data_IF_175394658942
#
_entry.id   IF_175394658942
#
_cell.length_a   1.000
_cell.length_b   1.000
_cell.length_c   1.000
_cell.angle_alpha   90.00
_cell.angle_beta   90.00
_cell.angle_gamma   90.00
#
_symmetry.space_group_name_H-M   'P 1'
#
loop_
_entity.id
_entity.type
_entity.pdbx_description
1 polymer ?
#
# COMPACT_ATOMS: atom_id res chain seq x y z
N UNK A 1 -51.77 -5.99 2.32
CA UNK A 1 -50.81 -7.05 1.89
C UNK A 1 -50.10 -6.73 0.99
N UNK A 2 -48.95 -6.19 1.18
CA UNK A 2 -48.08 -5.39 0.28
C UNK A 2 -46.96 -6.37 0.96
N UNK A 3 -46.55 -7.02 -0.73
CA UNK A 3 -45.27 -7.64 -0.65
C UNK A 3 -44.40 -7.11 -0.59
N UNK A 4 -43.09 -7.32 0.02
CA UNK A 4 -42.12 -6.68 0.15
C UNK A 4 -41.11 -7.48 -0.89
N UNK A 5 -40.81 -6.81 -2.13
CA UNK A 5 -40.19 -7.44 -3.04
C UNK A 5 -38.49 -7.42 -2.60
N UNK A 6 -38.15 -8.38 -2.03
CA UNK A 6 -36.45 -7.89 -2.30
C UNK A 6 -35.21 -7.95 -3.07
N UNK A 7 -35.36 -6.82 -3.07
CA UNK A 7 -33.97 -6.77 -4.58
C UNK A 7 -32.79 -7.40 -4.10
N UNK A 8 -32.74 -8.56 -4.89
CA UNK A 8 -31.44 -9.30 -5.28
C UNK A 8 -30.27 -7.83 -5.71
N UNK A 9 -29.54 -7.50 -4.87
CA UNK A 9 -28.40 -6.27 -5.17
C UNK A 9 -27.98 -7.49 -6.37
N UNK A 10 -27.72 -6.77 -7.37
CA UNK A 10 -26.68 -7.43 -8.52
C UNK A 10 -25.29 -7.63 -8.40
N UNK A 11 -24.54 -9.01 -8.00
CA UNK A 11 -23.37 -9.22 -7.52
C UNK A 11 -22.50 -8.38 -8.76
N UNK A 12 -21.52 -7.42 -8.37
CA UNK A 12 -20.63 -6.78 -8.61
C UNK A 12 -19.12 -7.55 -9.05
N UNK A 13 -18.94 -7.65 -9.86
CA UNK A 13 -17.74 -8.05 -10.22
C UNK A 13 -16.29 -7.00 -11.20
N UNK A 14 -15.39 -7.02 -10.73
CA UNK A 14 -14.34 -6.28 -11.70
C UNK A 14 -13.89 -6.88 -12.73
N UNK A 15 -13.27 -5.97 -13.65
CA UNK A 15 -13.21 -6.18 -14.96
C UNK A 15 -11.60 -7.01 -14.70
N UNK A 16 -10.97 -7.67 -15.42
CA UNK A 16 -10.00 -8.30 -15.51
C UNK A 16 -8.77 -7.64 -15.82
N UNK A 17 -7.80 -7.35 -15.39
CA UNK A 17 -6.60 -6.68 -15.20
C UNK A 17 -6.13 -6.75 -16.95
N UNK A 18 -5.80 -6.08 -17.33
CA UNK A 18 -5.23 -6.17 -18.84
C UNK A 18 -3.87 -6.53 -18.92
N UNK A 19 -3.77 -7.62 -19.14
CA UNK A 19 -2.54 -8.35 -19.72
C UNK A 19 -1.83 -7.75 -20.71
N UNK A 20 -1.87 -6.38 -20.12
CA UNK A 20 -0.82 -5.24 -21.55
C UNK A 20 0.54 -6.01 -21.27
N UNK A 21 0.74 -7.06 -22.43
CA UNK A 21 2.47 -7.25 -22.80
C UNK A 21 3.38 -6.50 -23.50
N UNK A 22 2.88 -5.35 -23.27
CA UNK A 22 3.93 -3.86 -22.89
C UNK A 22 4.47 -3.43 -21.61
N UNK A 23 6.17 -3.55 -21.64
CA UNK A 23 6.60 -3.39 -20.59
C UNK A 23 5.89 -1.45 -20.68
N UNK A 24 4.78 -1.52 -20.34
CA UNK A 24 4.48 0.34 -19.49
C UNK A 24 5.50 0.69 -19.35
N UNK A 25 6.01 1.99 -20.10
CA UNK A 25 7.55 2.57 -19.14
C UNK A 25 6.97 2.62 -17.81
N UNK A 26 8.15 2.51 -17.09
CA UNK A 26 7.55 3.70 -15.74
C UNK A 26 7.30 5.03 -15.49
N UNK A 27 5.97 4.86 -16.12
CA UNK A 27 5.66 6.03 -16.52
C UNK A 27 4.84 6.72 -14.75
N UNK A 28 5.57 7.92 -14.54
CA UNK A 28 5.57 8.56 -13.33
C UNK A 28 4.69 8.13 -12.79
N UNK A 29 4.96 7.09 -11.81
CA UNK A 29 4.64 7.16 -10.13
C UNK A 29 4.71 8.45 -9.71
N UNK A 30 3.40 8.38 -9.29
CA UNK A 30 3.05 9.70 -8.46
C UNK A 30 4.39 9.75 -6.91
N UNK A 31 4.64 10.65 -7.02
CA UNK A 31 6.02 10.67 -6.05
C UNK A 31 5.93 10.12 -4.45
N UNK A 32 6.72 9.18 -4.33
CA UNK A 32 6.55 9.03 -3.44
C UNK A 32 6.59 9.79 -2.29
N UNK A 33 5.52 9.74 -1.49
CA UNK A 33 5.36 10.65 -0.21
C UNK A 33 5.02 10.13 1.50
N UNK A 34 6.13 10.74 1.98
CA UNK A 34 6.68 9.89 3.11
C UNK A 34 5.30 10.07 4.66
N UNK A 35 5.46 8.98 4.61
CA UNK A 35 3.99 9.35 5.65
C UNK A 35 4.44 8.67 6.78
N UNK A 36 3.34 9.04 7.72
CA UNK A 36 3.56 8.54 9.52
C UNK A 36 4.31 7.07 9.25
N UNK A 37 4.91 6.99 10.69
CA UNK A 37 5.89 5.20 10.84
C UNK A 37 6.67 4.50 9.50
N UNK A 38 7.04 5.78 8.35
CA UNK A 38 7.78 5.28 7.42
C UNK A 38 9.45 5.51 8.61
N UNK A 39 10.31 4.33 8.34
CA UNK A 39 11.47 4.42 8.82
C UNK A 39 12.74 5.35 7.96
N UNK A 40 12.87 7.06 7.92
CA UNK A 40 13.95 6.84 7.33
C UNK A 40 15.47 7.24 7.74
N UNK A 41 16.37 6.92 6.70
CA UNK A 41 17.99 6.60 7.00
C UNK A 41 17.99 8.21 6.06
N UNK A 42 19.17 9.24 7.27
CA UNK A 42 19.32 10.50 6.85
C UNK A 42 20.66 10.26 7.08
N UNK A 43 21.30 10.83 5.88
CA UNK A 43 22.86 11.03 6.02
C UNK A 43 23.53 12.47 5.32
N UNK A 44 24.20 13.11 6.73
CA UNK A 44 24.67 14.25 6.24
C UNK A 44 26.10 14.01 5.71
N UNK A 45 26.25 14.24 4.68
CA UNK A 45 27.91 14.26 3.66
C UNK A 45 29.10 15.19 4.89
N UNK A 46 30.08 14.61 5.19
CA UNK A 46 30.86 14.96 6.36
C UNK A 46 30.61 15.12 7.54
N UNK A 47 29.30 14.78 8.15
CA UNK A 47 29.11 14.94 9.10
C UNK A 47 28.41 13.61 10.02
N UNK A 48 28.98 12.60 10.03
CA UNK A 48 28.42 11.10 9.95
C UNK A 48 27.78 10.98 11.58
N UNK A 49 28.32 12.16 12.74
CA UNK A 49 27.55 12.30 14.12
C UNK A 49 26.51 12.79 13.56
N UNK A 50 25.73 12.92 12.78
CA UNK A 50 24.12 13.44 12.46
C UNK A 50 23.32 12.28 11.48
N UNK A 51 24.15 11.57 11.44
CA UNK A 51 23.43 10.59 10.30
C UNK A 51 22.89 9.53 11.37
N UNK A 52 21.69 9.69 10.55
CA UNK A 52 21.05 8.63 11.80
C UNK A 52 19.30 8.32 11.14
N UNK A 53 18.72 6.86 11.61
CA UNK A 53 17.68 6.31 11.17
C UNK A 53 16.71 6.84 12.25
N UNK A 54 15.62 7.82 11.47
CA UNK A 54 14.59 8.21 12.72
C UNK A 54 13.03 7.70 11.94
N UNK A 55 12.15 7.49 12.58
CA UNK A 55 10.73 7.10 12.43
C UNK A 55 10.54 8.56 12.08
N UNK A 56 9.04 8.30 11.08
CA UNK A 56 8.22 9.52 11.13
C UNK A 56 7.23 9.01 12.11
N UNK A 57 7.38 10.09 13.09
CA UNK A 57 6.38 10.47 14.31
C UNK A 57 4.48 10.18 13.48
N UNK A 58 3.58 9.81 14.55
CA UNK A 58 2.38 9.74 13.76
C UNK A 58 1.59 10.67 13.70
N UNK A 59 2.83 12.54 14.25
CA UNK A 59 1.78 13.60 14.01
C UNK A 59 2.63 14.17 12.66
N UNK A 60 3.18 13.08 11.41
CA UNK A 60 4.25 13.32 10.54
C UNK A 60 5.23 14.10 10.62
N UNK A 61 5.35 14.22 11.67
CA UNK A 61 7.18 14.97 12.32
C UNK A 61 8.37 13.88 12.37
N UNK A 62 9.36 14.70 11.88
CA UNK A 62 10.41 14.16 12.36
C UNK A 62 12.00 14.73 13.14
N UNK A 63 12.31 14.23 14.41
CA UNK A 63 13.51 14.92 15.39
C UNK A 63 14.56 14.31 15.04
N UNK A 64 15.48 15.69 14.53
CA UNK A 64 17.03 15.31 13.91
C UNK A 64 17.42 16.44 14.82
N UNK A 65 18.92 15.90 15.15
CA UNK A 65 20.18 16.96 16.22
C UNK A 65 20.02 18.14 15.10
N UNK A 66 20.35 19.10 15.93
CA UNK A 66 20.83 20.55 15.69
C UNK A 66 18.95 20.91 14.67
N UNK A 67 19.04 20.23 13.65
CA UNK A 67 17.35 20.98 12.59
C UNK A 67 16.35 20.60 13.73
N UNK A 68 16.23 19.97 14.19
CA UNK A 68 14.48 19.94 15.84
C UNK A 68 13.84 19.37 14.98
N UNK A 69 12.79 19.53 15.18
CA UNK A 69 11.44 19.16 14.82
C UNK A 69 10.98 20.06 13.52
N UNK A 70 10.84 18.68 12.54
CA UNK A 70 10.66 19.19 11.00
C UNK A 70 9.64 18.04 10.41
N UNK A 71 8.69 18.44 9.75
CA UNK A 71 7.65 17.62 9.22
C UNK A 71 7.95 17.12 7.79
N UNK A 72 7.93 16.06 8.10
CA UNK A 72 8.13 14.88 6.81
C UNK A 72 6.91 14.61 5.75
N UNK A 73 5.96 14.26 6.83
CA UNK A 73 4.56 13.75 5.97
C UNK A 73 4.11 14.55 4.88
N UNK A 74 4.21 14.54 3.70
CA UNK A 74 3.31 14.60 2.40
C UNK A 74 4.40 15.43 1.54
N UNK A 75 5.99 15.27 2.37
CA UNK A 75 6.91 15.47 1.46
C UNK A 75 7.67 14.27 0.42
N UNK A 76 8.27 14.53 -0.59
CA UNK A 76 9.02 13.79 -1.04
C UNK A 76 10.41 13.51 -0.17
N UNK A 77 11.18 12.58 -0.81
CA UNK A 77 12.72 12.83 0.33
C UNK A 77 13.42 13.54 -0.11
N UNK A 78 13.60 14.59 -1.47
CA UNK A 78 14.52 15.46 -1.70
C UNK A 78 13.61 16.84 -1.03
N UNK A 79 12.67 16.79 -1.00
CA UNK A 79 12.13 18.13 -0.37
C UNK A 79 12.08 17.98 0.31
N UNK A 80 12.39 17.01 1.39
CA UNK A 80 12.80 16.53 3.24
C UNK A 80 14.22 17.14 3.22
N UNK A 81 14.99 16.79 2.47
CA UNK A 81 16.71 16.93 2.01
C UNK A 81 16.89 18.65 2.10
N UNK A 82 15.84 19.15 1.26
CA UNK A 82 15.92 20.44 1.58
C UNK A 82 16.08 21.06 2.42
N UNK A 83 14.77 21.08 3.08
CA UNK A 83 14.00 21.42 3.99
C UNK A 83 15.09 21.06 5.37
N UNK A 84 15.52 19.77 5.36
CA UNK A 84 16.82 19.59 6.34
C UNK A 84 18.14 20.44 6.19
N UNK A 85 18.58 20.77 4.63
CA UNK A 85 19.81 21.20 4.49
C UNK A 85 19.44 22.70 4.98
N UNK A 86 18.64 23.45 4.66
CA UNK A 86 18.45 24.80 4.78
C UNK A 86 18.06 25.17 6.92
N UNK A 87 17.90 24.07 7.42
CA UNK A 87 17.64 24.06 8.85
C UNK A 87 19.01 23.63 9.30
N UNK A 88 19.83 22.80 8.62
CA UNK A 88 21.27 23.13 9.16
C UNK A 88 22.19 23.67 8.99
N UNK A 89 22.47 24.53 8.16
CA UNK A 89 23.06 25.85 7.43
C UNK A 89 23.61 26.59 8.80
N UNK A 90 22.64 26.85 9.88
CA UNK A 90 23.35 27.56 10.84
C UNK A 90 24.89 26.99 11.56
N UNK A 91 24.85 26.07 11.39
CA UNK A 91 25.11 24.91 12.49
C UNK A 91 26.42 23.72 11.69
N UNK A 92 26.16 23.90 9.83
CA UNK A 92 26.92 23.27 9.29
C UNK A 92 27.25 23.92 8.10
N UNK A 93 28.44 24.18 7.59
CA UNK A 93 28.77 24.67 6.35
C UNK A 93 28.51 23.75 5.21
N UNK A 94 27.85 24.52 4.43
CA UNK A 94 27.23 23.70 3.10
C UNK A 94 27.12 22.11 2.98
N UNK A 95 25.86 22.07 4.05
CA UNK A 95 25.40 20.52 4.51
C UNK A 95 24.69 19.62 3.36
N UNK A 96 24.86 18.96 2.72
CA UNK A 96 24.55 18.11 1.64
C UNK A 96 24.08 16.89 2.30
N UNK A 97 22.63 16.65 2.29
CA UNK A 97 21.72 15.83 2.83
C UNK A 97 20.91 14.97 2.04
N UNK A 98 21.47 13.51 2.38
CA UNK A 98 20.78 12.27 1.30
C UNK A 98 19.76 11.85 2.67
N UNK A 99 17.75 12.04 1.98
CA UNK A 99 17.15 11.12 2.73
C UNK A 99 16.64 9.64 2.05
N UNK A 100 17.01 8.99 2.90
CA UNK A 100 16.56 7.28 1.92
C UNK A 100 15.24 6.83 2.83
N UNK A 101 14.18 5.91 2.49
CA UNK A 101 12.91 5.72 2.85
C UNK A 101 13.63 4.13 3.04
N UNK A 102 13.62 3.49 4.62
CA UNK A 102 14.49 2.07 4.22
C UNK A 102 13.27 1.13 4.98
N UNK A 103 12.10 1.77 5.52
CA UNK A 103 10.61 0.61 5.38
C UNK A 103 9.55 1.51 5.45
N UNK A 104 8.88 1.02 4.67
CA UNK A 104 7.65 1.87 4.15
C UNK A 104 6.29 1.18 4.75
N UNK A 105 5.43 1.81 5.70
CA UNK A 105 4.72 1.86 6.33
C UNK A 105 3.71 2.12 5.91
N UNK A 106 3.55 3.18 5.07
CA UNK A 106 2.99 3.69 4.60
C UNK A 106 1.37 4.57 4.74
N UNK A 107 1.09 5.45 4.70
CA UNK A 107 -0.56 5.16 5.47
C UNK A 107 -1.26 4.56 4.98
N UNK A 108 -2.26 3.60 5.98
CA UNK A 108 -3.60 3.15 5.50
C UNK A 108 -4.02 2.73 4.42
N UNK A 109 -4.37 3.55 3.73
CA UNK A 109 -4.73 4.40 2.78
C UNK A 109 -4.35 3.83 1.55
N UNK A 110 -2.80 3.34 1.90
CA UNK A 110 -1.90 2.67 0.40
C UNK A 110 -1.34 1.22 0.60
N UNK A 111 -2.66 0.74 1.26
CA UNK A 111 -2.40 -0.61 1.56
C UNK A 111 -3.05 -1.52 1.34
N UNK A 112 -2.96 -2.80 1.24
CA UNK A 112 -3.85 -3.90 0.95
C UNK A 112 -3.92 -4.56 2.14
N UNK A 113 -4.97 -4.90 2.51
CA UNK A 113 -5.64 -5.55 4.08
C UNK A 113 -6.00 -6.68 3.27
N UNK A 114 -5.12 -7.97 3.91
CA UNK A 114 -5.86 -9.81 3.48
C UNK A 114 -6.52 -10.04 4.82
N UNK A 115 -7.66 -10.29 4.75
CA UNK A 115 -7.77 -11.17 5.86
C UNK A 115 -8.72 -12.31 6.12
N UNK A 116 -8.75 -13.21 7.10
CA UNK A 116 -9.07 -14.46 6.49
C UNK A 116 -8.62 -15.72 6.02
N UNK A 117 -9.21 -16.68 5.59
CA UNK A 117 -8.29 -17.84 4.84
C UNK A 117 -6.92 -17.77 4.16
N UNK A 118 -6.19 -16.50 3.94
CA UNK A 118 -4.86 -16.35 3.30
C UNK A 118 -4.07 -17.51 4.35
N UNK A 119 -3.08 -17.94 3.59
CA UNK A 119 -1.70 -18.81 4.44
C UNK A 119 -0.77 -17.73 5.57
N UNK A 120 -0.81 -16.47 5.16
CA UNK A 120 0.22 -15.44 6.12
C UNK A 120 -1.35 -13.90 6.09
N UNK A 121 -2.14 -14.03 6.30
CA UNK A 121 -2.91 -12.73 6.09
C UNK A 121 -2.04 -11.79 7.40
N UNK A 122 -2.39 -10.48 6.41
CA UNK A 122 -1.67 -9.28 6.81
C UNK A 122 -1.97 -8.17 6.21
N UNK A 123 -1.45 -7.10 6.43
CA UNK A 123 -1.35 -6.16 5.28
C UNK A 123 -0.18 -5.64 4.24
N UNK A 124 -0.57 -5.55 3.49
CA UNK A 124 0.62 -5.31 2.27
C UNK A 124 0.87 -3.74 1.86
N UNK A 125 1.99 -3.31 1.69
CA UNK A 125 2.02 -2.12 0.93
C UNK A 125 1.46 -2.39 -0.67
N UNK A 126 0.60 -1.30 -0.86
CA UNK A 126 0.30 -1.04 -2.11
C UNK A 126 1.38 -0.81 -3.20
N UNK A 127 1.59 -1.04 -4.69
CA UNK A 127 2.93 -1.35 -5.69
C UNK A 127 1.89 -0.60 -6.77
N UNK A 128 1.87 -0.42 -7.92
CA UNK A 128 1.75 0.42 -8.88
C UNK A 128 1.37 -0.68 -9.50
N UNK A 129 0.29 -0.63 -10.19
CA UNK A 129 -0.18 -1.87 -10.90
C UNK A 129 -0.77 -3.54 -10.31
N UNK A 130 -0.57 -3.24 -9.12
CA UNK A 130 -0.72 -4.51 -8.30
C UNK A 130 -1.85 -5.12 -8.67
N UNK A 131 -1.76 -6.73 -8.78
CA UNK A 131 -3.32 -6.98 -9.21
C UNK A 131 -3.24 -8.56 -7.58
N UNK A 132 -4.46 -9.17 -7.80
CA UNK A 132 -4.84 -10.04 -7.07
C UNK A 132 -4.07 -11.09 -7.01
N UNK A 133 -3.38 -11.21 -8.18
CA UNK A 133 -2.15 -12.64 -8.06
C UNK A 133 -1.03 -11.88 -7.25
N UNK A 134 -0.51 -11.01 -7.54
CA UNK A 134 0.69 -10.35 -6.64
C UNK A 134 0.40 -10.81 -4.94
N UNK A 135 -0.98 -9.94 -4.61
CA UNK A 135 -1.40 -10.22 -3.58
C UNK A 135 -1.39 -11.12 -2.96
N UNK A 136 -2.39 -12.37 -3.60
CA UNK A 136 -1.79 -13.75 -3.28
C UNK A 136 -0.67 -14.57 -2.95
N UNK A 137 0.20 -14.01 -3.97
CA UNK A 137 1.85 -14.51 -3.86
C UNK A 137 2.34 -14.06 -2.41
N UNK A 138 2.03 -12.80 -2.48
CA UNK A 138 3.12 -11.85 -1.39
C UNK A 138 2.27 -12.75 0.23
N UNK A 139 0.79 -13.59 -0.17
CA UNK A 139 0.32 -14.04 1.17
C UNK A 139 0.45 -15.45 1.14
N UNK A 140 1.55 -15.80 0.42
CA UNK A 140 2.00 -16.89 0.35
C UNK A 140 0.44 -18.00 -0.04
N UNK A 141 -0.86 -17.41 -0.89
CA UNK A 141 -1.62 -18.61 -1.29
C UNK A 141 -3.49 -18.61 -0.44
N UNK A 142 -3.34 -19.76 -0.40
CA UNK A 142 -5.00 -19.97 0.12
C UNK A 142 -4.95 -20.86 1.14
N UNK A 143 -5.34 -20.84 2.40
CA UNK A 143 -5.28 -22.10 3.65
C UNK A 143 -6.03 -23.46 2.70
N UNK A 144 -5.97 -24.53 3.27
CA UNK A 144 -6.79 -25.67 2.37
C UNK A 144 -8.42 -25.51 3.05
N UNK A 145 -8.69 -24.81 3.97
CA UNK A 145 -10.02 -24.66 4.28
C UNK A 145 -10.68 -22.73 3.75
N UNK A 146 -9.84 -22.19 3.13
CA UNK A 146 -10.48 -21.63 1.85
C UNK A 146 -11.58 -21.51 1.14
N UNK A 147 -12.34 -20.64 0.79
CA UNK A 147 -13.42 -20.69 -0.01
C UNK A 147 -12.57 -19.29 -1.07
N UNK A 148 -11.85 -19.78 -1.76
CA UNK A 148 -11.38 -18.76 -3.02
C UNK A 148 -12.37 -18.07 -3.76
N UNK A 149 -13.95 -18.50 -4.06
CA UNK A 149 -14.53 -18.17 -4.93
C UNK A 149 -15.78 -17.59 -4.21
N UNK A 150 -15.17 -18.09 -3.11
CA UNK A 150 -16.70 -16.69 -2.19
C UNK A 150 -15.79 -15.52 -1.27
N UNK A 151 -14.85 -15.23 -2.19
CA UNK A 151 -13.87 -13.90 -1.61
C UNK A 151 -14.32 -12.77 -2.58
N UNK A 152 -14.18 -11.77 -1.37
CA UNK A 152 -14.06 -10.10 -1.92
C UNK A 152 -13.41 -9.34 -1.54
N UNK A 153 -13.80 -8.34 -2.63
CA UNK A 153 -12.82 -6.97 -2.44
C UNK A 153 -14.04 -5.89 -1.98
N UNK A 154 -13.28 -5.47 -0.60
CA UNK A 154 -14.23 -4.33 0.10
C UNK A 154 -13.44 -3.35 -0.34
N UNK A 155 -14.14 -2.41 -1.03
CA UNK A 155 -13.41 -1.01 -1.46
C UNK A 155 -14.02 0.32 -0.96
N UNK A 156 -13.77 1.41 -1.04
CA UNK A 156 -14.28 2.77 -0.46
C UNK A 156 -14.09 3.23 -1.87
N UNK A 157 -15.29 3.88 -2.79
CA UNK A 157 -14.93 4.64 -3.96
C UNK A 157 -16.22 5.83 -3.84
N UNK A 158 -15.63 7.11 -3.95
CA UNK A 158 -15.96 8.52 -3.92
C UNK A 158 -16.81 8.48 -2.04
N UNK A 159 -16.30 7.90 -1.04
CA UNK A 159 -16.94 7.92 0.20
C UNK A 159 -17.88 6.57 -0.14
N UNK A 160 -18.29 6.31 -0.88
CA UNK A 160 -18.92 4.69 -0.39
C UNK A 160 -18.31 3.06 -0.60
N UNK A 161 -18.70 2.51 0.16
CA UNK A 161 -18.14 1.11 0.69
C UNK A 161 -18.72 0.46 -0.93
N UNK A 162 -18.21 -0.41 -1.15
CA UNK A 162 -18.61 -1.40 -2.78
C UNK A 162 -17.97 -2.46 -2.34
N UNK A 163 -18.50 -3.49 -2.56
CA UNK A 163 -18.29 -5.12 -2.66
C UNK A 163 -18.25 -5.46 -4.12
N UNK A 164 -16.90 -6.21 -4.02
CA UNK A 164 -16.46 -6.83 -5.65
C UNK A 164 -16.32 -8.17 -5.12
N UNK A 165 -17.08 -9.56 -5.69
CA UNK A 165 -16.35 -10.93 -6.04
C UNK A 165 -15.52 -10.73 -6.42
N UNK A 166 -14.67 -11.92 -5.88
CA UNK A 166 -13.86 -12.32 -7.04
C UNK A 166 -13.25 -14.06 -6.58
N UNK A 167 -12.79 -14.49 -8.10
CA UNK A 167 -12.82 -15.70 -7.76
C UNK A 167 -11.41 -16.54 -7.52
N UNK A 168 -10.55 -16.37 -6.97
CA UNK A 168 -9.53 -16.70 -6.52
C UNK A 168 -8.92 -18.07 -6.93
N UNK A 169 -10.06 -19.67 -6.69
CA UNK A 169 -9.51 -20.43 -6.69
C UNK A 169 -9.58 -20.08 -8.11
N UNK A 170 -10.49 -20.45 -9.31
CA UNK A 170 -10.31 -20.06 -10.59
C UNK A 170 -8.93 -19.76 -10.90
N UNK A 171 -8.60 -18.24 -10.02
CA UNK A 171 -7.33 -17.70 -10.44
C UNK A 171 -5.99 -18.38 -10.45
N UNK A 172 -6.00 -19.29 -9.21
CA UNK A 172 -4.67 -19.90 -8.49
C UNK A 172 -4.83 -21.75 -8.89
N UNK A 173 -6.04 -21.93 -8.76
CA UNK A 173 -5.42 -23.53 -9.08
C UNK A 173 -6.27 -24.18 -10.47
N UNK A 174 -7.25 -22.98 -11.13
CA UNK A 174 -7.50 -23.41 -12.25
C UNK A 174 -6.85 -22.73 -13.58
N UNK A 175 -5.90 -21.97 -13.10
CA UNK A 175 -5.08 -21.04 -14.30
C UNK A 175 -5.84 -19.77 -14.67
N UNK A 176 -7.06 -19.44 -14.48
CA UNK A 176 -8.02 -18.67 -15.12
C UNK A 176 -7.24 -17.01 -15.02
N UNK A 177 -6.32 -16.75 -15.71
CA UNK A 177 -5.99 -15.30 -15.63
C UNK A 177 -7.14 -14.43 -15.44
N UNK A 178 -8.23 -14.37 -16.28
CA UNK A 178 -9.97 -13.54 -16.47
C UNK A 178 -10.12 -13.25 -15.52
N UNK A 179 -9.46 -13.95 -14.24
CA UNK A 179 -10.00 -13.71 -12.68
C UNK A 179 -9.15 -12.50 -12.17
N UNK A 180 -7.92 -12.71 -12.90
CA UNK A 180 -6.84 -11.51 -12.30
C UNK A 180 -7.26 -10.38 -12.41
N UNK A 181 -7.25 -9.16 -11.06
CA UNK A 181 -7.82 -7.70 -10.79
C UNK A 181 -7.20 -7.37 -10.39
N UNK A 182 -7.34 -5.99 -11.11
CA UNK A 182 -6.18 -4.64 -10.62
C UNK A 182 -7.07 -4.58 -9.12
N UNK A 183 -6.10 -4.49 -8.41
CA UNK A 183 -6.09 -3.93 -7.11
C UNK A 183 -5.96 -2.21 -6.70
N UNK A 184 -6.98 -1.45 -5.89
CA UNK A 184 -6.75 -0.18 -5.77
C UNK A 184 -6.01 0.26 -4.21
N UNK A 185 -5.64 1.32 -3.98
CA UNK A 185 -4.82 1.31 -2.91
C UNK A 185 -5.92 1.44 -1.80
N UNK A 186 -5.80 0.99 -0.83
CA UNK A 186 -6.96 0.61 0.73
C UNK A 186 -8.37 -0.07 0.39
N UNK A 187 -8.14 -1.21 -0.78
CA UNK A 187 -8.83 -2.13 -0.74
C UNK A 187 -8.54 -3.34 0.48
N UNK A 188 -9.53 -3.97 0.96
CA UNK A 188 -9.80 -5.03 1.73
C UNK A 188 -9.76 -6.44 0.87
N UNK A 189 -9.08 -7.26 0.78
CA UNK A 189 -9.70 -8.29 0.23
C UNK A 189 -9.69 -9.75 1.71
N UNK A 190 -11.00 -10.00 1.19
CA UNK A 190 -11.73 -10.80 2.63
C UNK A 190 -12.00 -12.46 2.20
N UNK A 191 -11.50 -13.09 2.85
CA UNK A 191 -11.28 -14.85 2.24
C UNK A 191 -11.61 -15.39 3.17
N UNK A 192 -13.32 -15.87 2.87
CA UNK A 192 -13.90 -16.67 4.02
C UNK A 192 -13.65 -18.19 4.00
N UNK A 193 -13.92 -18.76 5.54
CA UNK A 193 -13.71 -19.99 5.33
C UNK A 193 -14.93 -20.86 4.53
N UNK A 194 -14.71 -21.93 3.96
CA UNK A 194 -15.07 -22.81 3.25
C UNK A 194 -16.40 -23.61 4.43
N UNK A 195 -17.63 -23.18 4.33
CA UNK A 195 -18.44 -24.00 4.93
C UNK A 195 -18.54 -25.50 4.24
N UNK A 196 -18.75 -26.88 4.99
CA UNK A 196 -18.86 -28.27 4.35
C UNK A 196 -20.43 -28.03 4.10
#
# INVERSE_FOLDING_TARGET
>A
MGAALLACAPERTLPPAAVDGGAQAYGATADYRIGPYDMLNIVVWHNPDLNNQIPVRPDGRIMMPLAGEVVAAGKTPSDLAIALQDKLKPYVNDPIVTVTPTQFVGPYARQIRIVGEAAQPRAIPFTSNMTLLDAMVAVGGLTKYADGDGAKIVRIEHGVQQTYNVHIDGLIRDGDVSQNVMLQPGDVLIIPQRFF
#
